data_IF_465967357405
#
_entry.id   IF_465967357405
#
_cell.length_a   1.000
_cell.length_b   1.000
_cell.length_c   1.000
_cell.angle_alpha   90.00
_cell.angle_beta   90.00
_cell.angle_gamma   90.00
#
_symmetry.space_group_name_H-M   'P 1'
#
loop_
_entity.id
_entity.type
_entity.pdbx_description
1 polymer ?
#
# COMPACT_ATOMS: atom_id res chain seq x y z
N UNK A 1 30.15 -68.66 14.09
CA UNK A 1 29.77 -67.41 14.12
C UNK A 1 29.53 -66.46 15.08
N UNK A 2 30.22 -65.17 15.59
CA UNK A 2 30.09 -63.91 16.12
C UNK A 2 29.16 -63.41 15.91
N UNK A 3 27.81 -62.80 16.52
CA UNK A 3 27.27 -61.76 15.33
C UNK A 3 27.83 -60.76 15.96
N UNK A 4 27.30 -59.50 14.80
CA UNK A 4 27.92 -57.87 14.53
C UNK A 4 27.89 -57.22 15.58
N UNK A 5 28.95 -55.78 15.37
CA UNK A 5 28.96 -54.81 16.23
C UNK A 5 28.04 -53.84 15.50
N UNK A 6 26.33 -53.27 15.94
CA UNK A 6 26.57 -52.11 14.78
C UNK A 6 27.04 -50.72 15.28
N UNK A 7 27.58 -51.09 14.17
CA UNK A 7 28.52 -49.23 14.21
C UNK A 7 27.29 -48.52 13.66
N UNK A 8 27.16 -46.95 14.38
CA UNK A 8 26.19 -46.06 14.60
C UNK A 8 26.37 -44.27 15.28
N UNK A 9 27.48 -43.99 13.95
CA UNK A 9 27.86 -42.46 14.13
C UNK A 9 26.03 -41.71 14.51
N UNK A 10 26.11 -40.34 15.06
CA UNK A 10 26.76 -39.57 16.12
C UNK A 10 25.48 -38.82 16.43
N UNK A 11 25.95 -38.29 17.51
CA UNK A 11 24.35 -36.78 18.26
C UNK A 11 25.65 -36.03 17.65
N UNK A 12 24.76 -35.79 16.38
CA UNK A 12 24.99 -33.78 15.78
C UNK A 12 24.22 -32.99 16.43
N UNK A 13 25.00 -32.70 17.68
CA UNK A 13 24.83 -31.62 18.38
C UNK A 13 24.03 -30.36 17.10
N UNK A 14 22.83 -30.23 17.21
CA UNK A 14 22.43 -28.47 16.85
C UNK A 14 22.97 -27.85 17.82
N UNK A 15 23.86 -27.10 17.91
CA UNK A 15 24.38 -26.17 18.68
C UNK A 15 24.14 -25.00 18.07
N UNK A 16 23.41 -24.13 18.77
CA UNK A 16 22.67 -22.89 18.10
C UNK A 16 23.44 -21.97 17.14
N UNK A 17 22.75 -22.27 16.19
CA UNK A 17 23.45 -21.41 14.94
C UNK A 17 22.50 -20.69 14.85
N UNK A 18 21.84 -19.44 15.23
CA UNK A 18 21.40 -18.51 14.80
C UNK A 18 21.11 -18.20 12.81
N UNK A 19 20.02 -18.96 12.33
CA UNK A 19 20.11 -18.54 10.64
C UNK A 19 18.86 -17.72 10.81
N UNK A 20 18.85 -16.42 10.01
CA UNK A 20 18.65 -15.73 9.84
C UNK A 20 18.81 -14.75 8.55
N UNK A 21 17.51 -14.37 7.83
CA UNK A 21 17.94 -13.71 6.11
C UNK A 21 17.20 -12.28 6.00
N UNK A 22 17.70 -11.21 5.95
CA UNK A 22 17.18 -10.03 5.25
C UNK A 22 17.52 -10.00 3.96
N UNK A 23 16.43 -9.37 3.39
CA UNK A 23 16.66 -8.66 1.80
C UNK A 23 17.47 -7.43 2.26
N UNK A 24 18.69 -6.62 1.46
CA UNK A 24 18.93 -5.55 1.43
C UNK A 24 18.99 -5.58 0.00
N UNK A 25 19.05 -3.84 -0.41
CA UNK A 25 19.27 -3.23 -2.04
C UNK A 25 20.51 -2.70 -2.02
N UNK A 26 21.83 -3.61 -2.66
CA UNK A 26 23.33 -3.20 -2.48
C UNK A 26 23.72 -2.00 -2.84
N UNK A 27 23.09 -1.72 -4.17
CA UNK A 27 23.20 -0.44 -4.83
C UNK A 27 22.05 0.73 -5.05
N UNK A 28 21.36 1.67 -4.23
CA UNK A 28 20.39 2.12 -4.52
C UNK A 28 20.68 3.55 -4.86
N UNK A 29 20.49 3.93 -5.96
CA UNK A 29 20.30 5.49 -6.03
C UNK A 29 19.80 6.07 -4.58
N UNK A 30 20.55 7.03 -4.20
CA UNK A 30 20.08 8.21 -3.21
C UNK A 30 18.80 8.96 -3.52
N UNK A 31 17.64 8.27 -3.20
CA UNK A 31 16.54 8.67 -3.05
C UNK A 31 16.36 9.87 -2.61
N UNK A 32 17.03 11.02 -2.23
CA UNK A 32 16.49 12.31 -1.44
C UNK A 32 15.56 12.56 -1.10
N UNK A 33 15.53 12.16 0.61
CA UNK A 33 14.04 11.61 1.28
C UNK A 33 14.17 13.52 1.57
N UNK A 34 15.27 14.66 1.38
CA UNK A 34 14.85 15.49 1.72
C UNK A 34 13.80 16.35 0.87
N UNK A 35 13.06 15.72 -0.15
CA UNK A 35 11.51 15.98 -0.22
C UNK A 35 10.61 16.54 0.59
N UNK A 36 10.26 15.60 1.35
CA UNK A 36 9.73 15.48 2.68
C UNK A 36 9.59 16.68 3.47
N UNK A 37 11.01 16.63 3.68
CA UNK A 37 11.20 18.48 4.79
C UNK A 37 11.09 19.82 4.00
N UNK A 38 10.83 20.00 2.85
CA UNK A 38 10.75 20.93 2.45
C UNK A 38 9.61 21.81 2.89
N UNK A 39 9.65 22.64 3.17
CA UNK A 39 9.03 23.51 3.91
C UNK A 39 7.39 24.35 2.87
N UNK A 40 7.45 23.79 1.50
CA UNK A 40 6.54 24.34 0.47
C UNK A 40 5.49 22.43 0.17
N UNK A 41 6.47 21.34 0.69
CA UNK A 41 6.00 19.86 0.74
C UNK A 41 4.56 19.75 1.92
N UNK A 42 3.47 19.13 0.91
CA UNK A 42 2.01 19.47 1.58
C UNK A 42 1.74 17.66 2.00
N UNK A 43 1.21 17.20 2.84
CA UNK A 43 0.87 15.80 2.82
C UNK A 43 -0.80 16.18 3.07
N UNK A 44 -1.01 14.53 2.32
CA UNK A 44 -2.63 14.12 2.11
C UNK A 44 -2.22 12.85 2.61
N UNK A 45 -3.11 11.99 3.44
CA UNK A 45 -3.32 10.72 4.07
C UNK A 45 -4.59 9.98 3.56
N UNK A 46 -4.42 9.02 2.94
CA UNK A 46 -5.49 8.78 1.93
C UNK A 46 -5.55 7.38 2.96
N UNK A 47 -6.69 6.97 3.62
CA UNK A 47 -6.59 6.39 4.79
C UNK A 47 -8.62 5.18 5.10
N UNK A 48 -8.14 4.30 4.76
CA UNK A 48 -9.50 3.72 5.33
C UNK A 48 -9.62 4.21 6.89
N UNK A 49 -10.94 4.31 7.30
CA UNK A 49 -11.60 4.65 8.44
C UNK A 49 -12.15 3.91 9.18
N UNK A 50 -11.35 2.63 9.89
CA UNK A 50 -12.08 1.54 10.77
C UNK A 50 -12.67 0.60 10.14
N UNK A 51 -11.77 0.41 8.73
CA UNK A 51 -12.26 -0.85 7.61
C UNK A 51 -12.48 -2.10 8.66
N UNK A 52 -13.27 -3.04 8.29
CA UNK A 52 -13.15 -4.67 8.97
C UNK A 52 -12.84 -5.49 7.84
N UNK A 53 -11.69 -5.74 8.36
CA UNK A 53 -11.15 -6.69 7.12
C UNK A 53 -11.75 -8.42 7.61
N UNK A 54 -12.19 -8.99 7.05
CA UNK A 54 -12.98 -10.23 7.41
C UNK A 54 -12.56 -11.40 7.37
N UNK A 55 -12.66 -11.73 8.49
CA UNK A 55 -12.33 -13.45 8.77
C UNK A 55 -12.98 -14.81 7.99
N UNK A 56 -13.44 -14.54 6.82
CA UNK A 56 -13.96 -15.63 6.20
C UNK A 56 -13.41 -15.92 4.91
N UNK A 57 -12.69 -14.95 4.26
CA UNK A 57 -11.53 -14.84 3.19
C UNK A 57 -10.10 -15.03 3.34
N UNK A 58 -9.24 -15.23 2.58
CA UNK A 58 -7.80 -15.51 2.95
C UNK A 58 -7.46 -14.11 1.85
N UNK A 59 -7.84 -13.70 1.18
CA UNK A 59 -7.53 -12.80 0.25
C UNK A 59 -8.66 -12.09 -0.53
N UNK A 60 -8.25 -10.50 -0.27
CA UNK A 60 -9.14 -9.24 0.01
C UNK A 60 -8.51 -8.12 -0.72
N UNK A 61 -9.71 -7.87 -1.92
CA UNK A 61 -8.89 -6.25 -2.40
C UNK A 61 -9.86 -5.60 -2.39
N UNK A 62 -9.66 -4.51 -1.30
CA UNK A 62 -11.04 -3.32 -0.88
C UNK A 62 -10.73 -1.91 -1.60
N UNK A 63 -11.66 -1.40 -2.13
CA UNK A 63 -11.23 -0.39 -2.73
C UNK A 63 -12.09 0.91 -2.50
N UNK A 64 -11.85 2.21 -2.59
CA UNK A 64 -12.43 2.97 -2.07
C UNK A 64 -12.05 4.55 -3.11
N UNK A 65 -13.11 5.18 -2.88
CA UNK A 65 -12.50 6.22 -3.43
C UNK A 65 -12.58 7.54 -2.75
N UNK A 66 -11.35 8.58 -3.11
CA UNK A 66 -10.97 9.45 -2.50
C UNK A 66 -10.83 11.00 -3.43
N UNK A 67 -10.88 11.84 -3.15
CA UNK A 67 -11.07 13.30 -3.24
C UNK A 67 -9.35 13.84 -2.88
N UNK A 68 -8.82 14.58 -3.90
CA UNK A 68 -7.67 15.47 -3.22
C UNK A 68 -8.19 16.62 -2.68
N UNK A 69 -6.91 16.89 -1.68
CA UNK A 69 -7.84 17.96 -0.84
C UNK A 69 -8.58 19.56 -1.78
N UNK A 70 -8.92 20.40 -0.63
CA UNK A 70 -8.86 21.45 -1.94
C UNK A 70 -8.22 22.44 -2.67
N UNK A 71 -7.67 22.34 -3.82
CA UNK A 71 -6.89 23.00 -4.47
C UNK A 71 -6.71 23.80 -5.49
N UNK A 72 -5.98 25.01 -5.12
CA UNK A 72 -6.60 26.53 -5.96
C UNK A 72 -6.10 26.11 -7.73
N UNK A 73 -5.19 25.55 -7.69
CA UNK A 73 -4.12 25.27 -9.07
C UNK A 73 -3.55 24.18 -9.01
N UNK A 74 -3.25 23.58 -9.76
CA UNK A 74 -2.40 22.27 -10.12
C UNK A 74 -1.36 22.18 -9.09
N UNK A 75 -1.30 20.97 -8.38
CA UNK A 75 0.16 20.23 -7.75
C UNK A 75 0.31 19.34 -8.55
N UNK A 76 1.74 18.77 -7.74
CA UNK A 76 2.30 17.65 -8.20
C UNK A 76 2.17 16.72 -7.09
N UNK A 77 2.01 15.17 -7.02
CA UNK A 77 2.83 14.58 -6.15
C UNK A 77 4.01 13.81 -6.77
N UNK A 78 5.05 14.19 -5.44
CA UNK A 78 6.36 14.11 -5.32
C UNK A 78 6.95 12.76 -5.07
N UNK A 79 6.23 11.92 -3.88
CA UNK A 79 6.46 11.39 -3.36
C UNK A 79 5.22 10.70 -2.82
N UNK A 80 5.37 9.05 -2.12
CA UNK A 80 4.66 8.53 -1.23
C UNK A 80 5.31 7.52 0.25
N UNK A 81 4.74 7.52 0.91
CA UNK A 81 4.73 6.54 2.09
C UNK A 81 3.51 5.76 2.29
N UNK A 82 3.97 4.46 2.97
CA UNK A 82 2.59 3.55 3.79
C UNK A 82 2.61 4.17 5.37
N UNK A 83 1.07 4.60 5.23
CA UNK A 83 0.55 4.49 6.74
C UNK A 83 -0.05 2.80 6.80
N UNK A 84 0.23 2.07 8.12
CA UNK A 84 -0.22 0.90 8.15
C UNK A 84 -0.41 1.19 9.85
N UNK A 85 -2.26 0.45 10.00
CA UNK A 85 -2.70 0.45 11.26
C UNK A 85 -1.47 -0.46 11.86
N UNK A 86 -1.13 -0.81 12.98
CA UNK A 86 -1.11 -1.60 14.15
C UNK A 86 -1.05 -2.41 14.06
N UNK A 87 -2.38 -2.53 14.58
CA UNK A 87 -3.23 -3.56 14.22
C UNK A 87 -3.14 -5.00 12.59
N UNK A 88 -3.12 -4.10 11.68
CA UNK A 88 -3.11 -4.86 10.20
C UNK A 88 -1.51 -5.08 9.70
N UNK A 89 -0.71 -4.89 11.05
CA UNK A 89 0.48 -5.46 10.32
C UNK A 89 1.09 -6.70 9.74
N UNK A 90 1.36 -7.04 8.69
CA UNK A 90 1.12 -8.40 8.16
C UNK A 90 0.31 -8.96 7.23
N UNK A 91 -0.93 -7.98 7.11
CA UNK A 91 -2.29 -8.61 6.68
C UNK A 91 -2.16 -7.65 5.51
N UNK A 92 -1.83 -6.16 5.17
CA UNK A 92 -1.56 -5.43 4.01
C UNK A 92 -0.30 -5.54 3.26
N UNK A 93 -0.62 -6.78 2.26
CA UNK A 93 0.15 -6.94 1.82
C UNK A 93 0.70 -5.85 0.55
N UNK A 94 -0.01 -5.03 -0.15
CA UNK A 94 0.19 -4.08 -1.39
C UNK A 94 -1.25 -2.88 -0.86
N UNK A 95 -0.81 -1.82 -1.60
CA UNK A 95 -1.51 -0.97 -1.86
C UNK A 95 -1.34 -0.29 -3.55
N UNK A 96 -2.21 -0.03 -3.88
CA UNK A 96 -2.55 0.81 -5.26
C UNK A 96 -3.05 2.14 -5.48
N UNK A 97 -2.74 3.23 -5.89
CA UNK A 97 -3.73 4.47 -5.78
C UNK A 97 -3.66 4.52 -7.32
N UNK A 98 -5.04 4.74 -8.06
CA UNK A 98 -5.30 5.02 -9.43
C UNK A 98 -5.72 6.33 -9.59
N UNK A 99 -5.63 7.08 -10.99
CA UNK A 99 -6.64 8.07 -11.09
C UNK A 99 -7.83 7.57 -11.41
N UNK A 100 -8.92 8.55 -11.72
CA UNK A 100 -9.94 8.07 -11.74
C UNK A 100 -10.26 9.41 -12.68
N UNK A 101 -9.89 9.07 -14.40
CA UNK A 101 -10.24 10.19 -15.42
C UNK A 101 -10.93 10.75 -15.72
N UNK A 102 -11.80 11.76 -16.26
CA UNK A 102 -12.88 12.28 -17.01
C UNK A 102 -14.64 11.48 -16.28
N UNK A 103 -14.21 11.39 -14.94
CA UNK A 103 -15.56 11.03 -14.24
C UNK A 103 -15.57 11.70 -12.92
N UNK A 104 -16.73 12.13 -12.13
CA UNK A 104 -17.24 12.80 -11.17
C UNK A 104 -17.67 12.07 -10.33
N UNK A 105 -17.24 11.92 -9.43
CA UNK A 105 -17.41 10.91 -8.20
C UNK A 105 -17.38 11.61 -6.66
N UNK A 106 -18.20 12.40 -6.66
CA UNK A 106 -18.65 13.36 -5.45
C UNK A 106 -19.46 12.42 -4.52
N UNK A 107 -20.06 12.09 -5.13
CA UNK A 107 -21.68 11.15 -4.51
C UNK A 107 -20.95 10.14 -3.89
N UNK A 108 -19.62 9.32 -4.11
CA UNK A 108 -19.29 7.92 -3.53
C UNK A 108 -18.04 8.37 -2.25
N UNK A 109 -18.06 9.52 -2.05
CA UNK A 109 -17.29 10.31 -1.50
C UNK A 109 -17.36 9.76 0.32
N UNK A 110 -19.15 9.27 1.04
CA UNK A 110 -19.22 9.03 1.79
C UNK A 110 -19.41 7.54 1.86
N UNK A 111 -19.07 6.78 0.69
CA UNK A 111 -19.03 5.52 0.28
C UNK A 111 -18.19 4.52 1.15
N UNK A 112 -18.93 3.72 2.11
CA UNK A 112 -17.39 2.61 2.68
C UNK A 112 -16.37 1.95 2.41
N UNK A 113 -16.52 1.68 0.69
CA UNK A 113 -15.95 1.15 0.34
C UNK A 113 -16.52 -0.79 -0.64
N UNK A 114 -15.92 -0.64 -0.99
CA UNK A 114 -16.22 -2.48 -2.17
C UNK A 114 -15.21 -2.88 -2.52
N UNK A 115 -15.54 -4.08 -2.20
CA UNK A 115 -14.64 -5.23 -2.78
C UNK A 115 -14.30 -4.84 -4.40
N UNK A 116 -12.87 -4.74 -4.73
CA UNK A 116 -12.02 -4.11 -5.96
C UNK A 116 -13.15 -4.99 -7.19
N UNK A 117 -13.06 -6.19 -7.25
CA UNK A 117 -13.41 -6.86 -8.72
C UNK A 117 -14.92 -7.68 -8.13
N UNK A 118 -15.46 -7.37 -7.70
CA UNK A 118 -17.32 -7.46 -7.22
C UNK A 118 -18.23 -6.64 -8.00
N UNK A 119 -19.63 -7.43 -8.12
CA UNK A 119 -21.15 -6.74 -8.43
C UNK A 119 -21.26 -6.10 -7.41
N UNK A 120 -20.35 -5.43 -6.37
CA UNK A 120 -21.05 -4.53 -5.25
C UNK A 120 -19.95 -2.77 -5.85
N UNK A 121 -18.64 -2.99 -6.33
CA UNK A 121 -18.20 -2.16 -6.57
C UNK A 121 -19.14 -1.01 -7.56
N UNK A 122 -19.05 -0.01 -7.33
CA UNK A 122 -20.02 1.10 -8.42
C UNK A 122 -19.44 0.83 -9.55
N UNK A 123 -20.37 0.74 -10.76
CA UNK A 123 -19.62 0.87 -11.77
C UNK A 123 -18.76 1.86 -12.82
N UNK A 124 -19.38 3.15 -12.32
CA UNK A 124 -18.40 4.59 -12.76
C UNK A 124 -16.61 4.66 -11.50
N UNK A 125 -16.77 3.91 -10.56
CA UNK A 125 -15.10 3.49 -10.41
C UNK A 125 -14.69 2.63 -11.49
N UNK A 126 -14.63 1.64 -12.55
CA UNK A 126 -14.22 1.45 -13.58
C UNK A 126 -12.99 2.39 -14.11
N UNK A 127 -13.53 3.69 -14.08
CA UNK A 127 -12.93 4.16 -14.66
C UNK A 127 -11.24 4.74 -14.04
N UNK A 128 -10.90 4.16 -12.65
CA UNK A 128 -10.15 4.47 -12.17
C UNK A 128 -8.67 3.38 -12.37
N UNK A 129 -8.35 3.71 -13.24
CA UNK A 129 -7.30 2.48 -14.18
C UNK A 129 -6.03 2.91 -14.51
N UNK A 130 -5.71 4.18 -14.36
CA UNK A 130 -4.39 4.61 -14.44
C UNK A 130 -3.85 4.84 -12.95
N UNK A 131 -2.52 3.72 -12.84
CA UNK A 131 -2.24 3.81 -11.20
C UNK A 131 -1.01 5.25 -11.36
N UNK A 132 -1.01 5.53 -10.64
CA UNK A 132 -0.41 6.77 -9.62
C UNK A 132 0.62 6.74 -8.97
N UNK A 133 0.21 5.18 -7.81
CA UNK A 133 1.67 4.77 -6.39
C UNK A 133 0.89 3.07 -6.67
N UNK A 134 2.20 2.97 -6.32
CA UNK A 134 2.05 1.57 -6.44
C UNK A 134 3.34 0.91 -4.92
N UNK A 135 2.27 0.66 -3.88
CA UNK A 135 3.16 0.08 -2.80
C UNK A 135 2.86 -1.23 -2.32
N UNK A 136 4.38 -2.18 -1.86
CA UNK A 136 4.07 -3.06 -1.68
C UNK A 136 4.93 -3.71 -0.21
N UNK A 137 4.50 -4.64 0.79
CA UNK A 137 5.16 -5.23 1.58
C UNK A 137 7.28 -4.73 1.49
N UNK A 138 7.37 -4.09 2.62
CA UNK A 138 9.06 -4.05 2.72
C UNK A 138 9.05 -2.74 2.12
N UNK A 139 8.51 -1.87 0.96
CA UNK A 139 8.74 -0.85 0.79
C UNK A 139 8.69 0.47 2.02
N UNK A 140 9.59 1.32 1.94
CA UNK A 140 9.03 2.46 2.46
C UNK A 140 8.53 3.71 1.98
N UNK A 141 8.32 3.30 1.06
CA UNK A 141 7.81 4.56 -0.05
C UNK A 141 8.93 4.79 -0.61
N UNK A 142 8.17 5.74 -1.51
CA UNK A 142 9.47 6.61 -2.31
C UNK A 142 9.29 7.99 -2.75
N UNK A 143 9.92 8.65 -3.18
CA UNK A 143 10.28 9.61 -4.05
C UNK A 143 10.60 10.09 -5.07
N UNK A 144 10.12 10.47 -5.94
CA UNK A 144 10.02 10.70 -7.38
C UNK A 144 11.47 11.55 -7.94
N UNK A 145 12.09 11.80 -8.70
CA UNK A 145 13.17 12.71 -9.37
C UNK A 145 12.86 13.88 -9.14
N UNK A 146 14.03 14.74 -8.49
CA UNK A 146 13.65 16.81 -8.10
C UNK A 146 12.86 17.19 -9.70
N UNK A 147 12.86 16.41 -11.14
CA UNK A 147 12.14 16.94 -11.80
C UNK A 147 10.67 16.55 -12.47
N UNK A 148 10.45 15.46 -11.67
CA UNK A 148 9.56 14.50 -11.95
C UNK A 148 8.07 14.96 -10.80
N UNK A 149 7.23 15.18 -11.41
CA UNK A 149 5.96 14.70 -10.44
C UNK A 149 4.37 14.25 -10.89
N UNK A 150 3.72 13.55 -10.59
CA UNK A 150 2.10 13.23 -11.20
C UNK A 150 1.24 14.39 -10.82
N UNK A 151 1.00 14.79 -11.77
CA UNK A 151 -0.20 16.06 -11.24
C UNK A 151 -1.51 16.09 -10.95
N UNK A 152 -2.16 16.43 -9.84
CA UNK A 152 -3.03 16.40 -8.95
C UNK A 152 -3.84 17.96 -8.96
N UNK A 153 -5.35 17.80 -9.24
CA UNK A 153 -6.22 18.95 -8.91
C UNK A 153 -6.08 20.02 -10.42
N UNK A 154 -6.06 19.03 -11.48
CA UNK A 154 -6.47 19.53 -12.72
C UNK A 154 -7.99 19.60 -12.45
N UNK A 155 -8.59 20.10 -13.72
CA UNK A 155 -9.90 20.01 -13.71
C UNK A 155 -10.31 19.07 -14.62
N UNK A 156 -11.33 18.11 -14.80
CA UNK A 156 -11.48 17.05 -15.49
C UNK A 156 -10.32 15.89 -15.62
N UNK A 157 -9.74 16.23 -14.97
CA UNK A 157 -7.87 15.03 -14.52
C UNK A 157 -7.80 15.06 -13.27
N UNK A 158 -6.92 13.70 -12.31
CA UNK A 158 -6.83 13.75 -11.49
C UNK A 158 -7.49 14.53 -10.09
N UNK A 159 -8.46 14.50 -10.35
CA UNK A 159 -9.60 14.86 -8.85
C UNK A 159 -10.10 14.08 -8.28
N UNK A 160 -10.29 12.87 -8.43
CA UNK A 160 -10.39 11.81 -7.92
C UNK A 160 -9.77 10.66 -7.38
N UNK A 161 -9.34 9.73 -6.76
CA UNK A 161 -8.19 8.56 -6.48
C UNK A 161 -9.24 7.21 -6.16
N UNK A 162 -9.20 5.90 -6.86
CA UNK A 162 -9.20 5.02 -6.09
C UNK A 162 -8.28 4.56 -5.25
N UNK A 163 -8.17 3.97 -3.94
CA UNK A 163 -7.45 3.50 -3.24
C UNK A 163 -7.69 1.89 -3.16
N UNK A 164 -7.25 1.39 -3.70
CA UNK A 164 -7.16 -0.25 -3.76
C UNK A 164 -6.07 -0.85 -2.83
N UNK A 165 -6.12 -1.68 -1.76
CA UNK A 165 -5.56 -2.39 -0.47
C UNK A 165 -6.24 -3.80 -0.72
N UNK A 166 -4.64 -4.52 -0.87
CA UNK A 166 -4.90 -5.97 -0.84
C UNK A 166 -4.42 -6.22 0.62
N UNK A 167 -5.44 -7.54 0.81
CA UNK A 167 -4.85 -7.98 2.38
C UNK A 167 -4.69 -9.39 2.03
N UNK A 168 -3.75 -10.00 2.60
CA UNK A 168 -3.36 -11.48 2.68
C UNK A 168 -3.82 -11.69 4.22
N UNK A 169 -4.60 -12.48 4.53
CA UNK A 169 -5.28 -12.93 5.67
C UNK A 169 -5.39 -14.53 5.92
N UNK A 170 -4.33 -15.57 5.69
CA UNK A 170 -4.07 -16.45 5.69
C UNK A 170 -4.62 -17.63 7.22
N UNK A 171 -4.15 -16.29 7.91
CA UNK A 171 -5.19 -16.83 9.28
C UNK A 171 -6.46 -16.31 9.88
N UNK A 172 -7.23 -16.04 8.85
CA UNK A 172 -8.44 -15.37 9.05
C UNK A 172 -8.56 -14.66 9.82
N UNK A 173 -7.66 -13.81 10.75
CA UNK A 173 -7.95 -12.16 11.45
C UNK A 173 -9.07 -11.25 11.39
N UNK A 174 -9.55 -11.11 12.23
CA UNK A 174 -10.96 -9.99 11.93
C UNK A 174 -9.76 -9.06 12.70
N UNK A 175 -9.94 -7.92 12.16
CA UNK A 175 -9.35 -6.91 12.33
C UNK A 175 -9.89 -5.67 11.70
N UNK A 176 -9.51 -4.16 12.31
CA UNK A 176 -10.01 -3.22 12.22
C UNK A 176 -8.76 -2.57 11.38
N UNK A 177 -8.87 -2.18 9.98
CA UNK A 177 -7.63 -1.51 9.58
C UNK A 177 -8.31 -0.19 9.28
N UNK A 178 -7.27 0.77 9.31
CA UNK A 178 -7.35 2.19 8.90
C UNK A 178 -6.05 2.50 8.35
N UNK A 179 -5.23 1.67 7.02
CA UNK A 179 -4.20 1.34 6.50
C UNK A 179 -4.44 2.12 5.06
N UNK A 180 -3.42 2.96 4.64
CA UNK A 180 -2.92 3.31 3.34
C UNK A 180 -2.01 4.08 2.94
N UNK A 181 -1.99 4.83 2.53
CA UNK A 181 -1.10 5.87 1.70
C UNK A 181 -0.86 7.62 2.01
N UNK A 182 0.21 7.60 2.50
CA UNK A 182 0.41 9.22 2.83
C UNK A 182 1.02 9.60 1.54
N UNK A 183 0.50 10.76 0.65
CA UNK A 183 0.89 11.38 -0.41
C UNK A 183 1.97 12.39 0.09
N UNK A 184 2.85 12.86 -0.83
CA UNK A 184 3.37 14.31 -0.78
C UNK A 184 3.51 14.74 -1.85
N UNK A 185 3.31 16.04 -1.75
CA UNK A 185 3.04 16.91 -2.83
C UNK A 185 3.25 18.15 -2.58
N UNK A 186 3.96 19.24 -3.71
CA UNK A 186 4.00 20.55 -3.80
C UNK A 186 3.24 21.25 -5.22
N UNK A 187 2.90 22.97 -5.17
CA UNK A 187 2.36 23.01 -6.27
C UNK A 187 3.71 22.97 -7.65
#
# INVERSE_FOLDING_TARGET
DPPQQPQGRGWARQSGRWQGARSVHLVSVANSRNGASHPQVKQWDITFNNFSVPDNMDTLYWCKIFKVPPLTHKHHIIGYEPVISARSQGLVHHMLLYECVGVQLDQYLSHPGAACDSPTMPRLWEHCVTPAVAWAVSSTGEFLPDHVGIPIGEAQRSTFFMLEVHYDNPTLKQVKDSSGLRIFYTD
#
